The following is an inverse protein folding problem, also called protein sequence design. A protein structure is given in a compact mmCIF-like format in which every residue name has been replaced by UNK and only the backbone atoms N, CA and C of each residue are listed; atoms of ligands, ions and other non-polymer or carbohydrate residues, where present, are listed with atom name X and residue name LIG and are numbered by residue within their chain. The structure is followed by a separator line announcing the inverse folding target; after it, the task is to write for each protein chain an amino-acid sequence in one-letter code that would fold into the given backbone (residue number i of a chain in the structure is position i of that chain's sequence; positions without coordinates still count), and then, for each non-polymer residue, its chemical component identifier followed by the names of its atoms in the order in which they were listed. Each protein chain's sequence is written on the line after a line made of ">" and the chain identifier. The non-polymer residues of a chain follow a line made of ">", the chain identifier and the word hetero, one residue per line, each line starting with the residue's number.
data_IF_554116011223
#
_entry.id   IF_554116011223
#
_cell.length_a   1.000
_cell.length_b   1.000
_cell.length_c   1.000
_cell.angle_alpha   90.00
_cell.angle_beta   90.00
_cell.angle_gamma   90.00
#
_symmetry.space_group_name_H-M   'P 1'
#
loop_
_entity.id
_entity.type
_entity.pdbx_description
1 polymer ?
#
# COMPACT_ATOMS: atom_id res chain seq x y z
N UNK A 1 -47.76 2.02 17.59
CA UNK A 1 -47.60 2.25 16.35
C UNK A 1 -45.89 3.20 16.40
N UNK A 2 -45.08 2.36 15.94
CA UNK A 2 -43.79 3.19 15.98
C UNK A 2 -43.77 4.59 14.97
N UNK A 3 -43.44 5.30 14.88
CA UNK A 3 -43.16 6.15 13.81
C UNK A 3 -42.44 5.49 13.05
N UNK A 4 -43.05 6.00 12.01
CA UNK A 4 -42.40 5.84 10.26
C UNK A 4 -40.82 6.37 10.70
N UNK A 5 -39.97 5.41 9.96
CA UNK A 5 -38.70 6.15 9.78
C UNK A 5 -38.92 7.04 8.64
N UNK A 6 -37.60 8.57 9.47
CA UNK A 6 -38.56 9.99 8.47
C UNK A 6 -38.02 9.49 6.72
N UNK A 7 -38.28 10.10 5.68
CA UNK A 7 -37.99 9.78 4.96
C UNK A 7 -36.72 10.28 4.38
N UNK A 8 -35.80 8.89 4.16
CA UNK A 8 -34.75 8.83 3.37
C UNK A 8 -33.94 10.06 3.36
N UNK A 9 -32.63 9.92 4.31
CA UNK A 9 -31.92 10.85 4.04
C UNK A 9 -31.14 10.16 2.69
N UNK A 10 -31.02 11.14 1.70
CA UNK A 10 -30.81 10.68 0.57
C UNK A 10 -29.34 10.78 0.81
N UNK A 11 -28.42 9.88 0.66
CA UNK A 11 -26.86 9.44 1.29
C UNK A 11 -26.00 9.97 -0.02
N UNK A 12 -24.96 11.25 0.66
CA UNK A 12 -24.49 12.10 -0.66
C UNK A 12 -22.96 10.88 -0.41
N UNK A 13 -22.93 10.78 -2.45
CA UNK A 13 -22.53 9.82 -2.59
C UNK A 13 -20.90 10.51 -2.76
N UNK A 14 -21.47 12.23 -3.03
CA UNK A 14 -19.52 12.60 -2.74
C UNK A 14 -18.89 12.33 -1.76
N UNK A 15 -19.26 12.80 -0.60
CA UNK A 15 -19.02 12.57 0.62
C UNK A 15 -18.87 10.67 0.94
N UNK A 16 -19.16 10.27 0.82
CA UNK A 16 -18.46 8.71 0.48
C UNK A 16 -17.46 8.71 0.13
N UNK A 17 -17.35 9.05 -1.22
CA UNK A 17 -16.29 9.24 -2.07
C UNK A 17 -15.26 9.79 -1.72
N UNK A 18 -14.90 11.63 -0.96
CA UNK A 18 -13.90 11.88 -0.31
C UNK A 18 -13.66 11.12 0.86
N UNK A 19 -14.72 10.61 1.74
CA UNK A 19 -14.53 10.19 3.34
C UNK A 19 -13.73 8.68 2.53
N UNK A 20 -13.80 8.30 1.96
CA UNK A 20 -13.22 6.58 1.71
C UNK A 20 -11.77 7.20 1.34
N UNK A 21 -11.42 8.10 0.18
CA UNK A 21 -10.42 8.43 -0.34
C UNK A 21 -9.51 9.14 1.05
N UNK A 22 -10.01 9.56 2.22
CA UNK A 22 -9.36 10.21 2.85
C UNK A 22 -9.05 9.52 4.12
N UNK A 23 -9.79 8.11 4.18
CA UNK A 23 -9.38 7.09 5.29
C UNK A 23 -8.12 6.13 4.89
N UNK A 24 -7.70 5.87 6.72
CA UNK A 24 -6.56 5.01 6.47
C UNK A 24 -6.50 3.77 6.80
N UNK A 25 -5.90 2.56 5.63
CA UNK A 25 -5.56 1.60 6.25
C UNK A 25 -4.09 1.66 6.62
N UNK A 26 -4.09 0.77 7.87
CA UNK A 26 -2.61 0.26 8.65
C UNK A 26 -2.98 -1.13 8.34
N UNK A 27 -1.19 -1.34 8.40
CA UNK A 27 -1.02 -2.54 8.23
C UNK A 27 0.61 -2.65 8.94
N UNK A 28 1.05 -3.53 10.14
CA UNK A 28 2.09 -3.40 10.76
C UNK A 28 2.26 -1.57 11.09
N UNK A 29 1.63 -1.07 11.67
CA UNK A 29 1.81 0.44 11.81
C UNK A 29 2.32 1.15 10.66
N UNK A 30 2.28 0.53 9.49
CA UNK A 30 2.19 1.58 8.46
C UNK A 30 0.83 2.03 7.55
N UNK A 31 0.68 3.12 7.62
CA UNK A 31 -0.06 3.94 7.46
C UNK A 31 -0.45 4.72 5.84
N UNK A 32 -1.28 3.95 5.14
CA UNK A 32 -1.29 4.38 3.74
C UNK A 32 -3.16 5.12 3.41
N UNK A 33 -3.45 5.89 2.74
CA UNK A 33 -4.76 6.12 2.34
C UNK A 33 -5.19 5.17 1.52
N UNK A 34 -6.43 5.02 1.67
CA UNK A 34 -6.90 4.07 0.46
C UNK A 34 -6.92 4.84 -0.97
N UNK A 35 -6.96 6.46 -1.26
CA UNK A 35 -6.46 6.70 -2.47
C UNK A 35 -5.37 5.82 -2.85
N UNK A 36 -4.43 6.42 -1.86
CA UNK A 36 -2.83 5.86 -2.73
C UNK A 36 -2.62 4.49 -2.59
N UNK A 37 -3.00 3.31 -1.62
CA UNK A 37 -3.03 2.07 -2.07
C UNK A 37 -3.86 1.94 -3.38
N UNK A 38 -4.65 2.39 -3.40
CA UNK A 38 -5.56 2.07 -4.87
C UNK A 38 -4.84 2.28 -6.09
N UNK A 39 -4.16 3.63 -6.40
CA UNK A 39 -3.14 4.03 -7.15
C UNK A 39 -2.50 3.54 -7.03
N UNK A 40 -1.42 2.80 -6.09
CA UNK A 40 -0.07 2.47 -5.99
C UNK A 40 -0.50 0.83 -6.34
N UNK A 41 -1.58 0.08 -5.72
CA UNK A 41 -1.92 -1.05 -7.04
C UNK A 41 -2.17 -1.05 -8.13
N UNK A 42 -3.21 -0.07 -8.86
CA UNK A 42 -3.04 0.18 -10.46
C UNK A 42 -1.49 0.45 -10.88
N UNK A 43 -0.79 1.28 -10.27
CA UNK A 43 0.89 0.85 -10.75
C UNK A 43 1.33 -0.02 -10.81
N UNK A 44 1.51 -0.95 -9.71
CA UNK A 44 2.05 -1.90 -9.36
C UNK A 44 1.76 -3.57 -10.26
N UNK A 45 0.24 -3.57 -10.59
CA UNK A 45 -0.33 -4.53 -11.11
C UNK A 45 -0.62 -4.39 -12.23
N UNK A 46 -0.22 -3.28 -13.16
CA UNK A 46 -0.90 -2.70 -14.61
C UNK A 46 0.02 -1.96 -15.17
N UNK A 47 0.15 -2.38 -16.75
CA UNK A 47 1.40 -1.91 -17.90
C UNK A 47 0.30 -0.21 -17.71
N UNK A 48 0.87 1.06 -18.25
CA UNK A 48 0.29 2.30 -17.78
C UNK A 48 -0.95 2.64 -17.42
N UNK A 49 -1.63 1.86 -16.43
CA UNK A 49 -2.74 1.87 -15.33
C UNK A 49 -2.52 3.49 -14.89
N UNK A 50 -4.06 4.03 -15.75
CA UNK A 50 -4.46 5.02 -14.77
C UNK A 50 -5.64 5.33 -14.63
N UNK A 51 -5.88 5.88 -12.94
CA UNK A 51 -6.62 6.26 -12.13
C UNK A 51 -7.98 7.13 -13.39
N UNK A 52 -9.12 6.99 -13.53
CA UNK A 52 -9.76 8.08 -14.64
C UNK A 52 -10.67 8.43 -13.32
N UNK A 53 -11.36 7.79 -12.90
CA UNK A 53 -12.42 8.28 -11.64
C UNK A 53 -12.57 7.65 -10.69
N UNK A 54 -13.36 8.20 -9.80
CA UNK A 54 -14.08 7.55 -8.61
C UNK A 54 -15.69 7.23 -9.11
N UNK A 55 -16.40 6.53 -8.50
CA UNK A 55 -17.71 6.30 -8.68
C UNK A 55 -18.26 5.92 -7.28
N UNK A 56 -19.50 6.26 -7.46
CA UNK A 56 -20.33 5.79 -5.60
C UNK A 56 -21.37 5.22 -6.36
N UNK A 57 -22.06 4.22 -5.78
CA UNK A 57 -23.42 3.47 -5.99
C UNK A 57 -23.78 3.00 -4.93
N UNK A 58 -25.06 3.07 -4.02
CA UNK A 58 -25.72 2.51 -2.88
C UNK A 58 -25.75 1.33 -3.07
N UNK A 59 -24.94 0.74 -1.46
CA UNK A 59 -24.39 -1.09 -1.39
C UNK A 59 -26.44 -1.60 -1.48
N UNK A 60 -26.41 -2.91 -2.78
CA UNK A 60 -27.69 -3.46 -2.98
C UNK A 60 -28.04 -4.37 -1.38
N UNK A 61 -27.55 -4.37 -0.61
CA UNK A 61 -27.83 -5.05 0.91
C UNK A 61 -27.92 -3.95 1.83
N UNK A 62 -27.60 -3.11 1.80
CA UNK A 62 -27.67 -2.24 2.45
C UNK A 62 -27.44 -0.29 2.26
N UNK A 63 -28.48 -0.15 1.16
CA UNK A 63 -28.16 1.26 0.32
C UNK A 63 -28.63 2.04 1.13
N UNK A 64 -28.73 2.16 2.65
CA UNK A 64 -29.27 3.33 3.73
C UNK A 64 -27.68 3.49 4.40
N UNK A 65 -26.72 2.46 4.64
CA UNK A 65 -25.59 2.35 5.09
C UNK A 65 -24.64 2.68 4.79
N UNK A 66 -24.33 1.52 3.62
CA UNK A 66 -23.07 1.23 2.88
C UNK A 66 -23.49 2.44 1.22
N UNK A 67 -21.78 2.50 0.67
CA UNK A 67 -21.67 2.61 -0.39
C UNK A 67 -21.10 1.58 -1.32
N UNK A 68 -20.79 1.37 -2.42
CA UNK A 68 -19.81 0.97 -2.79
C UNK A 68 -18.92 2.00 -3.71
N UNK A 69 -18.16 1.89 -3.55
CA UNK A 69 -16.78 3.14 -4.18
C UNK A 69 -16.08 2.40 -4.92
N UNK A 70 -16.14 2.69 -6.41
CA UNK A 70 -15.06 2.06 -7.44
C UNK A 70 -14.53 2.74 -8.07
N UNK A 71 -12.91 2.96 -8.02
CA UNK A 71 -12.30 2.99 -8.91
C UNK A 71 -11.73 2.98 -9.90
N UNK A 72 -12.17 3.34 -10.98
CA UNK A 72 -12.41 2.76 -12.24
C UNK A 72 -10.79 3.59 -12.83
N UNK A 73 -10.54 3.00 -14.01
CA UNK A 73 -8.61 3.10 -14.45
C UNK A 73 -8.88 2.27 -15.62
N UNK A 74 -7.89 2.96 -16.73
CA UNK A 74 -7.68 1.83 -17.95
C UNK A 74 -5.78 1.23 -17.76
N UNK A 75 -5.59 0.83 -18.45
CA UNK A 75 -4.26 -0.07 -18.27
C UNK A 75 -4.05 -0.90 -19.87
N UNK A 76 -3.07 -1.34 -19.99
CA UNK A 76 -2.67 -1.87 -21.62
C UNK A 76 -2.66 -3.16 -21.15
N UNK A 77 -2.59 -3.69 -20.06
CA UNK A 77 -2.44 -5.07 -19.91
C UNK A 77 -1.91 -5.12 -18.23
N UNK A 78 -1.79 -6.60 -17.71
CA UNK A 78 -0.80 -6.65 -16.36
C UNK A 78 0.35 -6.91 -16.74
N UNK A 79 1.01 -5.96 -15.30
CA UNK A 79 2.70 -6.23 -15.15
C UNK A 79 2.92 -7.40 -14.76
N UNK A 80 2.35 -7.76 -13.45
CA UNK A 80 2.59 -8.64 -12.63
C UNK A 80 2.15 -9.90 -12.43
N UNK A 81 2.95 -11.03 -13.01
CA UNK A 81 2.11 -12.28 -12.76
C UNK A 81 1.41 -12.19 -11.65
N UNK A 82 -0.34 -12.74 -11.60
CA UNK A 82 -1.46 -13.05 -10.31
C UNK A 82 -0.77 -14.45 -9.95
N UNK A 83 -1.04 -13.82 -8.57
CA UNK A 83 -0.96 -15.00 -7.66
C UNK A 83 -1.82 -16.72 -8.00
N UNK A 84 -2.34 -16.40 -8.89
CA UNK A 84 -3.37 -17.71 -9.31
C UNK A 84 -4.27 -17.23 -10.37
N UNK A 85 -5.07 -18.38 -11.12
CA UNK A 85 -4.75 -17.65 -12.47
C UNK A 85 -6.29 -17.22 -13.20
N UNK A 86 -7.11 -17.23 -11.98
CA UNK A 86 -8.16 -16.80 -11.57
C UNK A 86 -8.41 -15.40 -11.50
N UNK A 87 -7.17 -14.78 -11.44
CA UNK A 87 -6.90 -13.42 -10.31
C UNK A 87 -5.59 -12.75 -11.78
N UNK A 88 -5.60 -13.71 -12.81
CA UNK A 88 -4.41 -13.30 -13.78
C UNK A 88 -5.77 -13.02 -14.96
N UNK A 89 -6.58 -13.80 -14.91
CA UNK A 89 -7.89 -13.92 -15.84
C UNK A 89 -8.25 -11.94 -15.82
N UNK A 90 -8.69 -12.00 -14.20
CA UNK A 90 -9.74 -10.88 -13.78
C UNK A 90 -8.82 -9.30 -14.24
N UNK A 91 -7.37 -10.01 -14.00
CA UNK A 91 -6.72 -8.43 -14.34
C UNK A 91 -6.59 -8.36 -15.90
N UNK A 92 -6.75 -9.34 -16.51
CA UNK A 92 -6.46 -8.99 -17.75
C UNK A 92 -8.23 -8.64 -18.74
N UNK A 93 -9.06 -9.21 -18.21
CA UNK A 93 -9.81 -8.10 -18.47
C UNK A 93 -10.57 -6.86 -18.03
N UNK A 94 -9.86 -6.40 -17.26
CA UNK A 94 -10.39 -5.03 -16.20
C UNK A 94 -9.40 -4.05 -16.62
N UNK A 95 -8.28 -4.21 -17.92
CA UNK A 95 -7.52 -2.99 -18.48
C UNK A 95 -8.28 -2.74 -19.74
N UNK A 96 -9.61 -3.35 -20.16
CA UNK A 96 -10.29 -2.98 -21.22
C UNK A 96 -11.34 -1.91 -20.26
N UNK A 97 -11.67 -0.80 -20.64
CA UNK A 97 -12.54 0.37 -19.99
C UNK A 97 -13.79 -0.54 -19.49
N UNK A 98 -14.14 -0.08 -18.40
CA UNK A 98 -15.33 -0.45 -17.47
C UNK A 98 -15.11 -1.01 -16.09
N UNK A 99 -14.12 -1.89 -15.87
CA UNK A 99 -13.82 -1.94 -15.06
C UNK A 99 -13.02 -1.28 -14.27
N UNK A 100 -13.48 -1.85 -12.50
CA UNK A 100 -12.72 -0.89 -11.29
C UNK A 100 -12.79 -1.51 -9.83
N UNK A 101 -11.65 -1.08 -9.23
CA UNK A 101 -11.54 -1.64 -7.72
C UNK A 101 -12.28 -0.88 -6.87
N UNK A 102 -13.63 -2.42 -6.38
CA UNK A 102 -14.45 -1.79 -5.77
C UNK A 102 -14.24 -1.82 -4.16
N UNK A 103 -14.14 -0.62 -3.20
CA UNK A 103 -14.53 -0.89 -1.94
C UNK A 103 -15.85 -0.47 -1.00
N UNK A 104 -16.56 -0.90 -0.21
CA UNK A 104 -17.12 -1.10 1.05
C UNK A 104 -17.25 -0.18 1.56
N UNK A 105 -18.18 1.40 1.60
CA UNK A 105 -17.38 1.87 2.74
C UNK A 105 -18.92 2.25 3.37
N UNK A 106 -18.83 2.18 4.96
CA UNK A 106 -20.13 1.93 6.35
C UNK A 106 -19.52 2.99 7.08
N UNK A 107 -20.76 3.84 7.36
CA UNK A 107 -20.72 4.64 8.48
C UNK A 107 -21.79 4.52 9.89
N UNK A 108 -22.22 3.07 9.73
CA UNK A 108 -23.05 2.84 11.28
C UNK A 108 -22.52 2.92 12.35
N UNK A 109 -21.84 2.99 12.56
CA UNK A 109 -21.20 3.59 13.96
C UNK A 109 -19.63 4.25 14.09
N UNK A 110 -18.95 3.58 13.02
CA UNK A 110 -17.70 4.23 12.37
C UNK A 110 -17.47 3.93 11.60
N UNK A 111 -16.24 4.62 10.40
CA UNK A 111 -16.09 4.62 8.97
C UNK A 111 -15.44 2.85 8.93
N UNK A 112 -16.38 2.32 8.39
CA UNK A 112 -15.36 0.94 8.10
C UNK A 112 -15.11 1.19 6.43
N UNK A 113 -14.12 -0.07 5.98
CA UNK A 113 -13.95 0.04 4.62
C UNK A 113 -13.60 -1.26 3.98
N UNK A 114 -14.41 -2.02 3.47
CA UNK A 114 -13.87 -3.04 3.18
C UNK A 114 -13.82 -3.41 1.90
N UNK A 115 -13.09 -4.71 1.12
CA UNK A 115 -12.72 -4.71 -0.07
C UNK A 115 -13.70 -5.58 -0.50
N UNK A 116 -14.55 -4.89 -1.88
CA UNK A 116 -15.83 -5.42 -2.59
C UNK A 116 -15.29 -6.06 -3.88
N UNK A 117 -14.73 -7.51 -3.85
CA UNK A 117 -14.62 -7.99 -5.04
C UNK A 117 -13.16 -8.76 -5.51
N UNK A 118 -13.04 -8.92 -6.09
CA UNK A 118 -11.61 -10.05 -6.25
C UNK A 118 -10.37 -8.59 -6.07
N UNK A 119 -10.41 -7.72 -7.20
CA UNK A 119 -9.69 -6.65 -7.29
C UNK A 119 -9.12 -5.82 -5.97
N UNK A 120 -10.19 -5.64 -5.40
CA UNK A 120 -9.94 -4.74 -4.00
C UNK A 120 -9.01 -6.07 -3.00
N UNK A 121 -9.25 -7.18 -3.01
CA UNK A 121 -8.78 -8.08 -2.14
C UNK A 121 -7.45 -8.04 -2.87
N UNK A 122 -7.22 -8.44 -3.93
CA UNK A 122 -6.06 -8.38 -4.11
C UNK A 122 -4.99 -7.08 -4.04
N UNK A 123 -5.53 -5.95 -4.58
CA UNK A 123 -5.26 -4.69 -3.66
C UNK A 123 -4.84 -4.56 -2.35
N UNK A 124 -5.14 -5.02 -1.63
CA UNK A 124 -5.13 -5.23 -0.19
C UNK A 124 -3.85 -6.34 0.24
N UNK A 125 -4.08 -7.96 -0.58
CA UNK A 125 -2.89 -8.50 -0.74
C UNK A 125 -1.56 -7.96 -1.21
N UNK A 126 -1.67 -7.21 -2.19
CA UNK A 126 -0.35 -6.40 -3.36
C UNK A 126 -0.22 -5.62 -1.51
N UNK A 127 -0.54 -4.26 -0.71
CA UNK A 127 -0.61 -3.69 -0.04
C UNK A 127 0.31 -4.63 0.73
N UNK A 128 -0.29 -5.35 1.53
CA UNK A 128 0.29 -6.01 3.00
C UNK A 128 1.58 -6.89 2.05
N UNK A 129 1.88 -7.62 1.19
CA UNK A 129 2.71 -7.99 1.02
C UNK A 129 4.51 -7.10 0.06
N UNK A 130 3.73 -5.77 -0.02
CA UNK A 130 4.37 -4.32 -0.39
C UNK A 130 5.03 -4.13 0.93
N UNK A 131 4.31 -4.17 2.12
CA UNK A 131 4.89 -3.51 3.29
C UNK A 131 5.75 -4.47 4.22
N UNK A 132 5.10 -6.11 3.88
CA UNK A 132 6.25 -7.50 4.73
C UNK A 132 7.37 -7.01 3.89
N UNK A 133 7.40 -6.93 2.34
CA UNK A 133 8.63 -6.94 1.84
C UNK A 133 9.63 -5.49 2.49
N UNK A 134 8.92 -4.14 2.67
CA UNK A 134 9.74 -3.09 3.23
C UNK A 134 10.22 -3.46 4.86
N UNK A 135 9.33 -4.20 5.18
CA UNK A 135 9.46 -4.14 6.43
C UNK A 135 11.11 -5.08 6.74
N UNK A 136 11.06 -6.19 6.13
CA UNK A 136 12.15 -7.40 6.19
C UNK A 136 13.05 -6.88 5.24
N UNK A 137 13.26 -5.47 4.56
CA UNK A 137 14.60 -5.05 4.29
C UNK A 137 15.18 -3.48 4.99
N UNK A 138 13.87 -3.46 6.00
CA UNK A 138 14.69 -2.46 7.12
C UNK A 138 15.67 -2.99 8.35
N UNK A 139 16.15 -2.30 8.14
CA UNK A 139 17.66 -2.38 8.97
C UNK A 139 18.11 -1.26 9.97
N UNK A 140 18.45 -1.00 11.04
CA UNK A 140 19.11 0.17 11.43
C UNK A 140 20.16 0.24 11.99
N UNK A 141 21.38 1.44 12.17
CA UNK A 141 22.42 1.83 12.17
C UNK A 141 23.05 1.68 13.37
N UNK A 142 23.07 1.29 14.57
CA UNK A 142 23.52 1.17 15.75
C UNK A 142 24.45 2.66 16.29
N UNK A 143 25.52 2.26 15.54
CA UNK A 143 26.67 3.24 15.56
C UNK A 143 26.86 4.46 14.65
N UNK A 144 26.14 4.36 13.82
CA UNK A 144 26.08 5.17 12.47
C UNK A 144 27.09 4.86 11.54
N UNK A 145 27.62 5.17 10.57
CA UNK A 145 28.90 4.80 9.88
C UNK A 145 28.90 5.84 7.86
N UNK A 146 29.82 5.40 7.70
CA UNK A 146 29.84 5.96 6.18
C UNK A 146 29.35 5.55 4.75
N UNK A 147 28.26 5.79 4.53
CA UNK A 147 27.95 5.34 2.85
C UNK A 147 28.61 5.20 1.79
N UNK A 148 29.41 4.50 1.16
CA UNK A 148 30.85 4.17 0.21
C UNK A 148 29.82 3.94 -1.26
N UNK A 149 30.28 4.81 -2.27
CA UNK A 149 29.90 4.37 -3.71
C UNK A 149 30.00 3.00 -3.84
N UNK A 150 31.13 2.02 -3.32
CA UNK A 150 31.46 0.95 -4.26
C UNK A 150 31.12 -0.36 -2.28
N UNK A 151 30.99 -1.40 -2.48
CA UNK A 151 31.06 -2.61 -1.26
C UNK A 151 33.15 -2.72 -1.16
N UNK A 152 33.67 -1.69 -0.50
CA UNK A 152 34.96 -1.55 -0.32
C UNK A 152 34.89 -0.25 0.71
N UNK A 153 35.93 -0.17 1.59
CA UNK A 153 36.31 0.63 2.34
C UNK A 153 37.00 1.56 1.56
N UNK A 154 38.16 1.28 0.36
CA UNK A 154 38.84 2.30 -0.25
C UNK A 154 37.51 3.27 -0.91
N UNK A 155 36.33 2.92 -1.43
CA UNK A 155 35.17 3.61 -1.94
C UNK A 155 34.88 4.47 -1.69
N UNK A 156 34.86 6.03 -2.48
CA UNK A 156 34.71 7.32 -2.23
C UNK A 156 33.24 7.21 -0.90
N UNK A 157 33.46 8.05 0.11
CA UNK A 157 32.32 8.24 0.95
C UNK A 157 31.09 9.30 0.48
N UNK A 158 29.95 8.89 0.17
CA UNK A 158 29.04 9.61 -0.14
C UNK A 158 28.25 10.29 0.56
N UNK A 159 27.78 9.85 1.90
CA UNK A 159 27.51 10.02 2.86
C UNK A 159 28.05 9.72 4.11
N UNK A 160 27.52 10.19 5.56
CA UNK A 160 27.61 9.79 6.78
C UNK A 160 25.80 9.69 6.98
N UNK A 161 25.79 8.16 7.96
CA UNK A 161 24.50 7.78 8.22
C UNK A 161 24.57 8.23 10.16
N UNK A 162 23.91 8.51 10.35
CA UNK A 162 23.77 8.94 12.14
C UNK A 162 23.50 7.43 12.94
N UNK A 163 24.24 7.78 14.20
CA UNK A 163 23.63 6.62 14.83
C UNK A 163 22.19 6.30 15.35
N UNK A 164 21.49 4.68 15.14
CA UNK A 164 20.35 4.19 15.02
C UNK A 164 19.26 5.19 14.03
N UNK A 165 19.93 5.72 12.76
CA UNK A 165 19.61 5.35 11.56
C UNK A 165 18.42 4.38 11.01
N UNK A 166 17.03 4.54 10.85
CA UNK A 166 16.86 3.44 9.80
C UNK A 166 16.88 3.54 8.30
N UNK A 167 16.77 2.32 7.81
CA UNK A 167 17.71 2.48 6.53
C UNK A 167 17.05 1.38 5.58
N UNK A 168 16.53 1.31 4.20
CA UNK A 168 15.95 -0.05 3.99
C UNK A 168 17.35 -0.43 2.74
N UNK A 169 17.70 -1.89 3.13
CA UNK A 169 18.57 -3.00 2.02
C UNK A 169 17.74 -2.92 0.75
N UNK A 170 18.72 -2.54 -0.34
CA UNK A 170 18.08 -2.43 -1.61
C UNK A 170 19.10 -3.59 -2.47
N UNK A 171 20.19 -3.93 -1.52
CA UNK A 171 21.30 -5.38 -2.19
C UNK A 171 22.56 -5.63 -1.24
N UNK A 172 22.49 -6.90 -1.35
CA UNK A 172 23.49 -7.58 -0.87
C UNK A 172 24.87 -8.06 -1.14
N UNK A 173 25.93 -7.58 -1.05
CA UNK A 173 26.83 -8.39 -1.69
C UNK A 173 28.53 -8.39 -1.16
N UNK A 174 29.19 -9.55 -1.19
CA UNK A 174 30.21 -9.57 -0.25
C UNK A 174 30.41 -9.18 1.50
N UNK A 175 29.62 -9.29 1.56
CA UNK A 175 29.29 -8.77 3.50
C UNK A 175 28.88 -7.16 3.53
N UNK A 176 28.33 -5.88 2.45
CA UNK A 176 28.42 -5.57 2.51
C UNK A 176 26.54 -4.99 2.27
N UNK A 177 26.09 -3.96 2.70
CA UNK A 177 24.41 -4.19 1.99
C UNK A 177 24.99 -2.69 1.59
N UNK A 178 24.08 -2.43 0.10
CA UNK A 178 23.16 -1.66 -0.34
C UNK A 178 22.08 -1.01 -0.04
N UNK A 179 22.15 0.14 0.78
CA UNK A 179 21.35 0.59 1.79
C UNK A 179 20.98 1.90 1.31
N UNK A 180 19.53 2.46 1.47
CA UNK A 180 19.05 4.30 1.48
C UNK A 180 18.78 4.19 2.62
N UNK A 181 18.25 5.80 2.61
CA UNK A 181 17.90 6.24 4.22
C UNK A 181 16.23 7.17 3.16
N UNK A 182 15.36 5.94 4.18
CA UNK A 182 14.39 7.21 3.69
C UNK A 182 13.93 7.97 4.42
N UNK A 183 13.19 9.51 3.74
CA UNK A 183 13.05 9.35 2.40
C UNK A 183 13.62 9.89 0.79
N UNK A 184 15.13 9.70 1.58
CA UNK A 184 16.33 10.10 0.54
C UNK A 184 16.21 8.96 -0.83
N UNK A 185 16.39 9.56 -2.03
CA UNK A 185 16.88 8.58 -2.94
C UNK A 185 18.42 8.37 -3.48
N UNK A 186 19.21 8.63 -2.35
CA UNK A 186 20.62 8.02 -2.67
C UNK A 186 21.31 7.39 -2.26
N UNK A 187 21.58 6.15 -2.26
CA UNK A 187 21.81 5.08 -1.42
C UNK A 187 23.31 4.75 -2.02
N UNK A 188 24.15 4.11 -0.68
CA UNK A 188 25.83 3.75 -0.74
C UNK A 188 25.72 2.02 -0.04
N UNK A 189 26.86 1.49 -0.29
CA UNK A 189 27.20 1.08 0.49
C UNK A 189 27.56 1.14 1.75
N UNK A 190 27.44 0.16 3.09
CA UNK A 190 27.68 -0.18 4.30
C UNK A 190 28.42 -1.19 4.50
N UNK A 191 29.25 -1.41 5.46
CA UNK A 191 29.61 -3.22 5.97
C UNK A 191 28.31 -3.54 6.51
N UNK A 192 27.72 -4.86 6.36
CA UNK A 192 26.79 -5.84 7.14
C UNK A 192 26.94 -5.78 8.72
N UNK A 193 27.99 -5.78 8.85
CA UNK A 193 28.30 -5.51 10.29
C UNK A 193 27.70 -4.42 11.34
N UNK A 194 27.52 -3.44 10.48
CA UNK A 194 26.96 -1.97 11.20
C UNK A 194 25.68 -1.58 11.19
N UNK A 195 24.68 -2.68 10.57
CA UNK A 195 23.30 -2.35 10.73
C UNK A 195 23.19 -3.91 11.09
N UNK A 196 21.34 -3.66 11.92
CA UNK A 196 20.99 -4.87 12.64
C UNK A 196 19.70 -5.01 11.40
N UNK A 197 19.07 -6.08 11.62
CA UNK A 197 17.60 -6.43 11.20
C UNK A 197 16.60 -5.33 12.51
N UNK A 198 15.44 -4.96 12.13
CA UNK A 198 14.79 -3.94 12.84
C UNK A 198 13.74 -5.47 13.38
N UNK A 199 13.97 -6.12 14.75
CA UNK A 199 13.20 -7.49 15.05
C UNK A 199 11.78 -6.83 14.91
N UNK A 200 11.21 -7.49 14.82
CA UNK A 200 9.53 -7.78 15.25
C UNK A 200 9.62 -7.49 16.74
N UNK A 201 8.81 -6.43 17.46
CA UNK A 201 8.36 -6.60 18.45
C UNK A 201 6.65 -7.88 18.34
N UNK A 202 7.06 -8.87 18.38
CA UNK A 202 6.29 -9.97 18.16
C UNK A 202 5.66 -9.57 20.17
N UNK A 203 4.44 -9.12 20.17
CA UNK A 203 4.11 -8.88 21.47
C UNK A 203 4.63 -9.74 22.43
N UNK A 204 5.53 -9.59 23.30
CA UNK A 204 5.79 -10.08 24.41
C UNK A 204 5.35 -8.95 25.83
N UNK A 205 4.29 -8.65 26.87
CA UNK A 205 4.14 -8.30 27.70
C UNK A 205 2.97 -7.35 27.38
N UNK A 206 1.75 -7.68 27.83
CA UNK A 206 1.43 -8.25 29.24
C UNK A 206 -0.04 -9.48 29.06
#
# INVERSE_FOLDING_TARGET
>A
LLPSPNPSVERDMALDIDGLQRAECEYRGIVARFDELTRAYILQAYEDGQLLRWQAQPSPYNPETETLVTAVFTATGPKASAPVPELAHLRALSGAAGAGITWRYSRLAAVRIDPHGDLAHDAMAVFKATVDSFVERMVYAPGGGALRAAPDLSAPVLARIEAGAVLLVEEERAGYVRVRQPPATAAGWLERKHVRAVERTDERDH
#
